data_IF_343930019650
#
_entry.id   IF_343930019650
#
_cell.length_a   1.000
_cell.length_b   1.000
_cell.length_c   1.000
_cell.angle_alpha   90.00
_cell.angle_beta   90.00
_cell.angle_gamma   90.00
#
_symmetry.space_group_name_H-M   'P 1'
#
loop_
_entity.id
_entity.type
_entity.pdbx_description
1 polymer ?
#
# COMPACT_ATOMS: atom_id res chain seq x y z
N UNK A 1 12.97 -7.81 -18.70
CA UNK A 1 11.85 -7.52 -18.75
C UNK A 1 11.71 -5.99 -19.09
N UNK A 2 10.84 -5.59 -20.60
CA UNK A 2 11.01 -4.25 -20.74
C UNK A 2 9.74 -3.66 -19.71
N UNK A 3 10.55 -2.39 -19.45
CA UNK A 3 10.26 -1.59 -18.49
C UNK A 3 9.67 0.03 -18.32
N UNK A 4 8.48 0.55 -18.43
CA UNK A 4 8.86 2.16 -17.94
C UNK A 4 8.91 2.41 -16.57
N UNK A 5 9.11 3.13 -16.40
CA UNK A 5 9.54 4.16 -14.82
C UNK A 5 8.74 4.99 -14.60
N UNK A 6 8.17 5.87 -13.59
CA UNK A 6 7.41 6.79 -13.13
C UNK A 6 7.85 7.46 -11.63
N UNK A 7 7.65 9.24 -11.88
CA UNK A 7 7.56 9.68 -10.45
C UNK A 7 6.82 10.62 -10.09
N UNK A 8 6.52 10.29 -8.86
CA UNK A 8 5.71 11.87 -8.85
C UNK A 8 5.59 12.76 -9.33
N UNK A 9 7.01 13.72 -9.30
CA UNK A 9 6.66 14.73 -9.92
C UNK A 9 6.61 14.73 -11.64
N UNK A 10 7.05 13.81 -12.28
CA UNK A 10 6.85 13.66 -13.60
C UNK A 10 5.15 13.09 -14.20
N UNK A 11 4.94 12.12 -13.42
CA UNK A 11 3.66 11.61 -13.82
C UNK A 11 2.81 11.23 -12.58
N UNK A 12 3.03 11.90 -11.49
CA UNK A 12 1.12 12.00 -10.44
C UNK A 12 1.35 10.88 -9.81
N UNK A 13 2.30 9.80 -9.56
CA UNK A 13 2.63 8.76 -9.28
C UNK A 13 3.96 8.07 -9.31
N UNK A 14 4.31 7.25 -8.13
CA UNK A 14 5.71 6.47 -8.40
C UNK A 14 5.27 4.95 -9.02
N UNK A 15 6.56 4.51 -9.94
CA UNK A 15 5.89 3.37 -10.02
C UNK A 15 6.79 2.73 -11.65
N UNK A 16 6.44 1.50 -11.75
CA UNK A 16 7.33 0.61 -12.53
C UNK A 16 6.20 -0.74 -13.79
N UNK A 17 6.21 0.02 -14.61
CA UNK A 17 5.33 -0.94 -15.22
C UNK A 17 6.23 -1.96 -16.40
N UNK A 18 5.80 -2.88 -16.20
CA UNK A 18 6.21 -4.15 -16.38
C UNK A 18 5.70 -4.71 -17.71
N UNK A 19 5.92 -4.75 -19.20
CA UNK A 19 5.40 -4.99 -20.19
C UNK A 19 5.76 -6.36 -20.17
N UNK A 20 4.25 -7.56 -20.42
CA UNK A 20 4.50 -9.19 -20.51
C UNK A 20 5.22 -9.21 -22.11
N UNK A 21 6.19 -9.86 -21.78
CA UNK A 21 7.34 -10.24 -23.52
C UNK A 21 6.35 -11.07 -23.94
N UNK A 22 5.16 -11.41 -23.95
CA UNK A 22 4.10 -12.12 -24.81
C UNK A 22 3.37 -11.81 -25.53
N UNK A 23 3.12 -10.20 -24.58
CA UNK A 23 2.17 -9.60 -25.37
C UNK A 23 0.95 -9.83 -24.42
N UNK A 24 0.30 -9.15 -23.80
CA UNK A 24 -0.86 -8.51 -22.73
C UNK A 24 -1.90 -7.42 -23.00
N UNK A 25 -3.24 -7.40 -22.83
CA UNK A 25 -4.07 -6.43 -23.05
C UNK A 25 -5.15 -6.46 -21.68
N UNK A 26 -4.65 -6.98 -20.67
CA UNK A 26 -4.62 -6.61 -19.46
C UNK A 26 -3.84 -6.06 -18.32
N UNK A 27 -3.77 -5.42 -17.14
CA UNK A 27 -3.04 -4.75 -16.66
C UNK A 27 -3.42 -5.25 -15.14
N UNK A 28 -2.40 -5.31 -13.75
CA UNK A 28 -2.49 -5.60 -12.59
C UNK A 28 -1.45 -4.32 -11.82
N UNK A 29 -2.47 -3.99 -11.08
CA UNK A 29 -1.35 -2.71 -10.43
C UNK A 29 -1.02 -3.66 -8.59
N UNK A 30 0.22 -3.51 -8.48
CA UNK A 30 0.62 -4.58 -7.52
C UNK A 30 1.54 -3.30 -6.43
N UNK A 31 0.95 -3.42 -5.57
CA UNK A 31 1.48 -2.65 -4.34
C UNK A 31 2.17 -3.23 -3.38
N UNK A 32 3.58 -3.69 -3.82
CA UNK A 32 4.43 -4.37 -3.32
C UNK A 32 5.49 -4.22 -2.45
N UNK A 33 5.49 -3.09 -2.06
CA UNK A 33 6.67 -2.46 -0.98
C UNK A 33 7.14 -0.93 -1.29
N UNK A 34 8.30 -0.33 -0.71
CA UNK A 34 8.86 1.07 -1.14
C UNK A 34 9.04 1.28 -2.46
N UNK A 35 9.90 0.12 -3.07
CA UNK A 35 10.44 0.13 -4.17
C UNK A 35 9.96 -0.54 -5.62
N UNK A 36 9.37 0.23 -6.42
CA UNK A 36 8.72 -0.50 -7.76
C UNK A 36 9.91 -1.48 -8.40
N UNK A 37 11.00 -1.25 -8.14
CA UNK A 37 11.81 -1.84 -8.74
C UNK A 37 12.56 -2.93 -7.62
N UNK A 38 12.28 -3.10 -6.91
CA UNK A 38 13.16 -3.74 -5.74
C UNK A 38 12.79 -5.34 -6.22
N UNK A 39 13.37 -6.25 -5.41
CA UNK A 39 13.08 -7.96 -5.38
C UNK A 39 11.71 -8.55 -5.78
N UNK A 40 11.31 -7.82 -4.67
CA UNK A 40 9.65 -8.32 -4.44
C UNK A 40 8.74 -8.11 -5.24
N UNK A 41 8.63 -6.53 -5.83
CA UNK A 41 8.01 -6.24 -7.32
C UNK A 41 8.70 -6.77 -8.32
N UNK A 42 9.74 -7.41 -8.82
CA UNK A 42 10.19 -7.98 -9.45
C UNK A 42 9.66 -9.46 -9.83
N UNK A 43 9.49 -10.31 -8.67
CA UNK A 43 8.69 -11.61 -8.29
C UNK A 43 7.58 -11.66 -8.82
N UNK A 44 6.87 -10.85 -8.04
CA UNK A 44 5.47 -10.35 -8.04
C UNK A 44 5.23 -10.09 -9.95
N UNK A 45 6.19 -8.97 -11.05
CA UNK A 45 5.72 -8.97 -12.00
C UNK A 45 5.95 -10.60 -13.05
N UNK A 46 7.42 -11.06 -12.74
CA UNK A 46 7.44 -12.33 -13.12
C UNK A 46 6.50 -13.46 -13.09
N UNK A 47 5.68 -13.36 -11.85
CA UNK A 47 4.72 -14.31 -11.65
C UNK A 47 3.47 -13.98 -11.98
N UNK A 48 2.79 -12.80 -12.23
CA UNK A 48 1.76 -11.87 -13.16
C UNK A 48 2.31 -12.68 -14.51
N UNK A 49 3.24 -11.86 -14.89
CA UNK A 49 3.51 -12.54 -16.42
C UNK A 49 3.21 -14.14 -16.95
N UNK A 50 3.76 -14.70 -15.86
CA UNK A 50 3.32 -16.17 -16.23
C UNK A 50 1.33 -16.33 -16.37
N UNK A 51 1.18 -15.69 -15.70
CA UNK A 51 -0.39 -15.67 -15.98
C UNK A 51 -1.23 -14.30 -16.98
N UNK A 52 0.05 -14.10 -17.98
CA UNK A 52 -0.53 -13.76 -19.13
C UNK A 52 -0.78 -11.62 -18.94
N UNK A 53 -0.54 -11.39 -17.80
CA UNK A 53 -1.05 -9.54 -17.22
C UNK A 53 0.31 -8.91 -17.33
N UNK A 54 0.03 -7.79 -18.14
CA UNK A 54 1.04 -6.66 -17.54
C UNK A 54 1.15 -6.13 -16.30
N UNK A 55 2.23 -5.29 -15.86
CA UNK A 55 2.16 -5.21 -14.05
C UNK A 55 2.66 -3.85 -13.98
N UNK A 56 1.70 -3.06 -13.20
CA UNK A 56 2.44 -1.40 -12.77
C UNK A 56 2.80 -1.79 -11.33
N UNK A 57 3.76 -2.09 -10.56
CA UNK A 57 4.08 -1.55 -9.87
C UNK A 57 3.85 -0.35 -9.50
N UNK A 58 3.89 -0.75 -7.71
CA UNK A 58 3.90 0.73 -7.47
C UNK A 58 4.07 1.46 -5.80
N UNK A 59 4.80 2.61 -5.66
CA UNK A 59 4.76 2.53 -4.25
C UNK A 59 4.33 4.41 -3.82
N UNK A 60 4.68 4.48 -2.75
CA UNK A 60 4.36 5.60 -2.10
C UNK A 60 4.97 6.46 -2.48
N UNK A 61 6.46 6.54 -1.87
CA UNK A 61 7.05 7.30 -2.15
C UNK A 61 8.47 6.56 -1.63
N UNK A 62 9.94 7.32 -2.69
CA UNK A 62 11.21 6.77 -3.08
C UNK A 62 11.94 7.13 -1.22
N UNK A 63 11.88 6.15 -0.45
CA UNK A 63 12.58 5.87 0.37
C UNK A 63 12.25 5.90 2.01
N UNK A 64 11.28 6.11 2.01
CA UNK A 64 10.48 6.00 3.47
C UNK A 64 9.40 4.86 3.46
N UNK A 65 9.26 4.08 3.99
CA UNK A 65 8.05 2.87 3.87
C UNK A 65 7.30 3.92 5.62
N UNK A 66 6.45 4.34 4.30
CA UNK A 66 5.22 5.44 5.52
C UNK A 66 4.00 5.81 4.76
N UNK A 67 2.83 5.31 5.36
CA UNK A 67 1.76 5.11 4.98
C UNK A 67 0.83 6.32 5.71
N UNK A 68 1.21 7.72 5.33
CA UNK A 68 1.23 9.35 5.89
C UNK A 68 -0.02 9.66 4.77
N UNK A 69 -1.50 9.97 4.92
CA UNK A 69 -2.17 10.49 3.68
C UNK A 69 -1.84 10.11 2.24
N UNK A 70 -1.54 9.16 1.82
CA UNK A 70 -1.55 8.92 0.51
C UNK A 70 -2.08 8.86 -0.25
N UNK A 71 -2.18 9.70 -1.55
CA UNK A 71 -2.90 10.12 -2.41
C UNK A 71 -3.60 8.80 -3.40
N UNK A 72 -4.90 8.83 -2.96
CA UNK A 72 -5.81 7.52 -3.82
C UNK A 72 -5.76 8.43 -4.93
N UNK A 73 -5.83 9.91 -5.75
CA UNK A 73 -5.77 10.45 -7.00
C UNK A 73 -4.51 9.48 -7.86
N UNK A 74 -3.19 9.46 -7.39
CA UNK A 74 -2.21 8.54 -7.63
C UNK A 74 -2.37 7.43 -8.16
N UNK A 75 -3.26 6.24 -7.86
CA UNK A 75 -3.83 5.17 -8.04
C UNK A 75 -4.55 5.38 -9.41
N UNK A 76 -5.73 6.80 -9.17
CA UNK A 76 -5.98 6.60 -10.39
C UNK A 76 -5.81 7.55 -12.02
N UNK A 77 -4.59 7.98 -11.85
CA UNK A 77 -3.85 8.63 -12.34
C UNK A 77 -2.64 7.20 -13.30
N UNK A 78 -2.33 6.48 -12.67
CA UNK A 78 -1.94 5.23 -13.64
C UNK A 78 -3.28 4.04 -13.79
N UNK A 79 -4.19 3.98 -13.03
CA UNK A 79 -4.98 3.22 -14.31
C UNK A 79 -5.59 4.16 -15.21
N UNK A 80 -5.62 5.34 -15.47
CA UNK A 80 -5.85 6.15 -16.80
C UNK A 80 -4.64 5.94 -17.86
N UNK A 81 -3.16 6.11 -17.35
CA UNK A 81 -2.40 5.80 -17.92
C UNK A 81 -2.56 4.53 -18.31
N UNK A 82 -2.98 3.36 -17.94
CA UNK A 82 -2.98 1.55 -18.21
C UNK A 82 -3.68 1.73 -18.99
N UNK A 83 -5.43 2.13 -18.97
CA UNK A 83 -6.34 2.50 -20.16
C UNK A 83 -5.58 3.00 -21.65
N UNK A 84 -5.32 4.02 -20.97
CA UNK A 84 -4.77 4.79 -22.40
C UNK A 84 -3.57 4.28 -22.81
N UNK A 85 -2.75 2.75 -22.57
CA UNK A 85 -1.71 2.31 -23.27
C UNK A 85 -2.31 1.06 -23.16
N UNK A 86 -3.29 0.82 -23.90
CA UNK A 86 -3.97 -0.40 -24.27
C UNK A 86 -4.77 -1.39 -23.34
N UNK A 87 -4.29 -1.06 -22.02
CA UNK A 87 -4.99 -2.28 -21.17
C UNK A 87 -6.66 -2.12 -20.78
N UNK A 88 -7.29 -3.13 -21.03
CA UNK A 88 -8.62 -3.11 -21.05
C UNK A 88 -9.39 -3.88 -19.87
N UNK A 89 -8.63 -4.35 -19.06
CA UNK A 89 -9.07 -4.71 -17.72
C UNK A 89 -7.96 -4.64 -16.93
N UNK A 90 -7.92 -4.07 -15.74
CA UNK A 90 -6.88 -3.42 -14.65
C UNK A 90 -7.48 -4.05 -13.16
N UNK A 91 -6.93 -5.08 -12.67
CA UNK A 91 -6.75 -5.74 -11.45
C UNK A 91 -5.70 -4.75 -10.17
N UNK A 92 -5.96 -4.76 -9.33
CA UNK A 92 -5.03 -4.18 -7.92
C UNK A 92 -5.06 -5.45 -7.15
N UNK A 93 -3.59 -5.34 -6.75
CA UNK A 93 -3.34 -6.54 -5.25
C UNK A 93 -2.30 -5.83 -4.76
N UNK A 94 -2.53 -6.41 -3.26
CA UNK A 94 -1.42 -5.74 -2.19
C UNK A 94 -1.52 -6.71 -1.14
N UNK A 95 -0.37 -6.68 -0.20
CA UNK A 95 -0.99 -7.10 1.42
C UNK A 95 -0.60 -6.40 2.14
N UNK A 96 -1.20 -6.82 3.58
CA UNK A 96 -1.62 -6.57 4.94
C UNK A 96 -1.89 -4.69 4.46
N UNK A 97 -1.23 -3.72 4.61
CA UNK A 97 -1.44 -2.33 4.75
C UNK A 97 -1.89 -1.91 2.76
N UNK A 98 -1.29 -2.75 1.97
CA UNK A 98 -1.44 -2.40 0.81
C UNK A 98 -2.19 -3.52 0.19
N UNK A 99 -2.69 -4.51 0.99
CA UNK A 99 -3.92 -4.89 0.95
C UNK A 99 -5.18 -3.98 1.05
N UNK A 100 -5.00 -3.36 2.18
CA UNK A 100 -6.57 -2.72 2.79
C UNK A 100 -6.13 -1.23 1.77
N UNK A 101 -5.32 -0.63 1.46
CA UNK A 101 -5.12 -0.47 0.45
C UNK A 101 -5.98 0.04 -1.27
N UNK A 102 -5.52 -1.73 -1.52
CA UNK A 102 -5.99 -2.05 -2.63
C UNK A 102 -7.34 -2.02 -2.36
N UNK A 103 -8.29 -2.78 -1.81
CA UNK A 103 -9.78 -2.60 -0.78
C UNK A 103 -9.94 -1.24 -1.82
N UNK A 104 -9.42 -0.36 -0.34
CA UNK A 104 -9.97 0.95 -0.49
C UNK A 104 -9.79 1.18 -1.58
N UNK A 105 -9.07 1.51 -2.87
CA UNK A 105 -8.40 1.69 -4.14
C UNK A 105 -10.02 1.63 -5.05
N UNK A 106 -10.33 0.23 -4.46
CA UNK A 106 -11.35 -0.26 -5.76
C UNK A 106 -12.62 0.38 -5.65
N UNK A 107 -12.99 0.90 -4.36
CA UNK A 107 -14.37 1.37 -4.03
C UNK A 107 -14.41 2.92 -4.35
N UNK A 108 -13.02 3.60 -4.88
CA UNK A 108 -13.08 4.90 -5.37
C UNK A 108 -13.11 4.53 -7.11
N UNK A 109 -12.83 3.46 -7.49
CA UNK A 109 -12.14 3.17 -9.18
C UNK A 109 -12.86 2.18 -9.93
N UNK A 110 -14.04 2.57 -10.18
CA UNK A 110 -14.90 1.54 -10.76
C UNK A 110 -14.41 0.87 -12.11
N UNK A 111 -13.30 1.43 -12.63
CA UNK A 111 -12.26 0.57 -13.73
C UNK A 111 -11.72 -0.58 -13.18
N UNK A 112 -11.79 -0.52 -12.08
CA UNK A 112 -10.69 -1.65 -10.99
C UNK A 112 -11.36 -3.08 -11.10
N UNK A 113 -11.19 -3.82 -12.23
CA UNK A 113 -12.41 -5.27 -12.07
C UNK A 113 -11.71 -6.16 -11.39
N UNK A 114 -10.88 -6.32 -10.78
CA UNK A 114 -10.68 -7.49 -9.87
C UNK A 114 -10.00 -6.58 -8.81
N UNK A 115 -9.78 -7.01 -7.58
CA UNK A 115 -9.25 -6.98 -6.01
C UNK A 115 -8.62 -7.87 -5.38
N UNK A 116 -7.16 -8.33 -5.25
CA UNK A 116 -7.05 -9.28 -4.23
C UNK A 116 -5.78 -8.11 -3.49
N UNK A 117 -6.57 -8.87 -1.97
CA UNK A 117 -6.37 -8.16 -0.59
C UNK A 117 -5.49 -9.69 0.26
N UNK A 118 -4.27 -9.98 0.13
CA UNK A 118 -3.73 -10.84 1.08
C UNK A 118 -3.47 -10.24 2.89
N UNK A 119 -4.08 -10.74 3.44
CA UNK A 119 -4.04 -10.34 4.95
C UNK A 119 -4.61 -8.97 5.05
N UNK A 120 -5.26 -8.00 4.45
CA UNK A 120 -5.84 -6.94 4.21
C UNK A 120 -6.70 -6.73 5.69
N UNK A 121 -6.98 -5.78 6.38
CA UNK A 121 -7.83 -4.51 7.41
C UNK A 121 -8.69 -4.80 6.84
N UNK A 122 -10.00 -4.66 6.91
CA UNK A 122 -11.35 -4.53 6.86
C UNK A 122 -11.44 -2.54 7.04
N UNK A 123 -10.80 -2.69 7.69
CA UNK A 123 -10.61 -0.82 7.98
C UNK A 123 -9.44 0.05 7.70
N UNK A 124 -9.49 1.21 7.55
CA UNK A 124 -7.98 1.99 7.11
C UNK A 124 -7.61 2.72 8.46
N UNK A 125 -6.34 2.67 8.69
CA UNK A 125 -5.43 2.65 9.93
C UNK A 125 -5.25 4.39 9.39
N UNK A 126 -5.07 4.42 10.69
CA UNK A 126 -4.47 6.13 11.10
C UNK A 126 -3.32 5.67 10.29
N UNK A 127 -2.74 6.96 10.08
CA UNK A 127 -1.23 7.17 9.21
C UNK A 127 -0.41 7.30 10.15
N UNK A 128 1.08 6.38 9.46
CA UNK A 128 2.33 5.87 10.21
C UNK A 128 3.36 6.03 9.31
N UNK A 129 4.46 6.71 9.90
CA UNK A 129 5.86 6.21 9.84
C UNK A 129 6.54 5.15 10.48
N UNK A 130 7.46 4.09 9.48
CA UNK A 130 7.98 3.17 10.16
C UNK A 130 9.28 3.75 10.93
N UNK A 131 9.93 3.50 11.85
CA UNK A 131 10.88 3.90 12.63
C UNK A 131 12.14 3.26 11.62
N UNK A 132 13.17 4.31 11.54
CA UNK A 132 14.44 4.27 10.64
C UNK A 132 15.56 3.16 11.19
N UNK A 133 15.72 2.34 12.64
CA UNK A 133 16.70 1.82 12.93
C UNK A 133 16.12 0.11 12.88
N UNK A 134 14.99 -0.01 13.22
CA UNK A 134 14.84 -1.32 12.96
C UNK A 134 13.71 -1.77 11.98
N UNK A 135 12.64 -0.95 11.01
CA UNK A 135 11.87 -1.47 10.42
C UNK A 135 10.26 -1.68 11.27
N UNK A 136 10.80 -2.17 12.49
CA UNK A 136 9.33 -2.79 13.16
C UNK A 136 8.84 -1.19 13.85
N UNK A 137 9.21 -0.49 14.27
CA UNK A 137 8.31 1.03 15.21
C UNK A 137 7.57 1.26 14.09
N UNK A 138 6.28 1.36 13.74
CA UNK A 138 5.14 2.17 13.45
C UNK A 138 5.23 3.23 14.61
N UNK A 139 5.36 4.46 13.68
CA UNK A 139 4.77 5.86 14.30
C UNK A 139 4.38 6.24 14.11
N UNK A 140 2.89 6.47 14.52
CA UNK A 140 1.77 7.26 14.16
C UNK A 140 1.54 8.75 13.81
N UNK A 141 1.28 8.77 13.48
CA UNK A 141 0.87 10.48 13.02
C UNK A 141 -0.38 10.75 13.26
N UNK A 142 -0.21 12.10 14.30
CA UNK A 142 -1.71 12.75 14.80
C UNK A 142 -2.17 13.12 13.62
N UNK A 143 -3.74 13.00 13.50
CA UNK A 143 -4.81 13.87 12.44
C UNK A 143 -4.14 13.37 10.83
N UNK A 144 -3.62 11.87 10.90
CA UNK A 144 -3.31 11.74 9.31
C UNK A 144 -4.03 10.35 9.10
N UNK A 145 -4.57 9.95 7.89
CA UNK A 145 -4.99 8.61 7.80
C UNK A 145 -3.81 8.10 6.99
N UNK A 146 -3.91 6.64 6.42
CA UNK A 146 -2.84 5.97 5.87
C UNK A 146 -3.31 6.52 4.17
N UNK A 147 -4.90 6.77 4.32
CA UNK A 147 -4.93 7.40 2.82
C UNK A 147 -5.24 8.81 2.94
N UNK A 148 -5.56 9.09 1.61
CA UNK A 148 -6.46 10.66 1.66
C UNK A 148 -6.79 10.76 0.36
N UNK A 149 -8.20 11.36 0.22
CA UNK A 149 -8.64 11.84 -0.89
C UNK A 149 -8.85 13.46 -1.06
N UNK A 150 -9.00 13.81 -2.68
CA UNK A 150 -9.18 15.18 -2.04
C UNK A 150 -8.26 16.08 -1.66
N UNK A 151 -7.02 15.67 -0.84
CA UNK A 151 -6.36 16.31 -0.16
C UNK A 151 -6.86 16.45 1.39
N UNK A 152 -7.62 15.60 2.05
CA UNK A 152 -8.25 15.28 2.98
C UNK A 152 -7.75 13.73 3.46
N UNK A 153 -7.74 13.37 4.73
CA UNK A 153 -7.50 11.88 5.34
C UNK A 153 -8.75 11.46 5.03
N UNK A 154 -8.89 9.98 4.32
CA UNK A 154 -9.92 9.43 4.43
C UNK A 154 -10.24 8.57 6.09
N UNK A 155 -11.18 8.95 6.35
CA UNK A 155 -12.00 8.21 7.83
C UNK A 155 -11.21 6.63 8.13
N UNK A 156 -10.63 6.88 9.22
CA UNK A 156 -9.60 5.75 10.04
C UNK A 156 -9.50 5.73 10.85
N UNK A 157 -9.28 4.09 11.56
CA UNK A 157 -9.11 3.62 12.79
C UNK A 157 -7.78 4.34 13.75
N UNK A 158 -8.14 4.91 14.94
CA UNK A 158 -7.01 5.30 15.38
C UNK A 158 -6.71 4.22 16.30
N UNK A 159 -4.77 4.52 16.21
CA UNK A 159 -4.12 3.80 16.96
C UNK A 159 -4.59 4.05 18.77
N UNK A 160 -4.39 3.33 19.52
CA UNK A 160 -4.89 3.49 20.91
C UNK A 160 -3.43 3.73 21.50
N UNK A 161 -3.40 5.24 21.51
CA UNK A 161 -1.55 5.75 22.46
C UNK A 161 -2.19 5.84 23.57
N UNK A 162 -3.36 5.97 24.36
CA UNK A 162 -3.18 6.43 25.53
C UNK A 162 -2.56 5.83 26.83
N UNK A 163 -1.74 4.55 26.33
CA UNK A 163 -1.09 4.17 27.67
C UNK A 163 0.17 4.27 26.97
N UNK A 164 1.27 4.93 27.54
CA UNK A 164 2.72 4.86 27.52
C UNK A 164 3.05 3.77 28.20
N UNK A 165 2.68 2.74 29.12
CA UNK A 165 2.95 1.04 29.63
C UNK A 165 2.85 1.00 27.71
N UNK A 166 2.60 0.77 27.02
CA UNK A 166 2.07 -0.15 25.75
C UNK A 166 3.42 0.24 25.15
N UNK A 167 4.11 1.00 25.13
CA UNK A 167 5.09 1.48 24.44
C UNK A 167 6.39 0.64 24.99
N UNK A 168 6.18 1.17 26.37
CA UNK A 168 7.52 0.14 26.44
C UNK A 168 7.75 -1.35 26.72
N UNK A 169 6.19 -1.57 26.67
CA UNK A 169 5.91 -3.56 26.61
C UNK A 169 6.56 -3.48 25.17
N UNK A 170 5.95 -3.06 24.05
CA UNK A 170 6.39 -2.84 22.42
C UNK A 170 8.06 -2.78 22.81
N UNK A 171 8.51 -2.14 22.95
CA UNK A 171 10.34 -1.93 23.15
C UNK A 171 10.70 -2.58 24.00
N UNK A 172 10.29 -3.48 25.24
CA UNK A 172 11.09 -4.42 26.02
C UNK A 172 10.98 -5.68 25.11
N UNK A 173 10.02 -5.72 24.47
CA UNK A 173 9.42 -7.00 23.61
C UNK A 173 10.43 -7.06 22.16
N UNK A 174 10.56 -5.81 21.56
CA UNK A 174 11.52 -5.84 20.43
C UNK A 174 12.50 -6.03 20.72
N UNK A 175 12.87 -4.77 21.80
CA UNK A 175 14.69 -5.62 22.18
C UNK A 175 15.12 -6.83 22.58
N UNK A 176 14.24 -8.06 22.74
CA UNK A 176 14.67 -9.12 23.36
C UNK A 176 13.90 -10.30 22.27
N UNK A 177 13.62 -10.17 21.12
CA UNK A 177 12.77 -11.46 20.12
C UNK A 177 13.53 -11.14 18.56
N UNK A 178 13.83 -9.71 18.64
CA UNK A 178 14.45 -9.65 16.93
C UNK A 178 12.96 -9.95 15.93
N UNK A 179 12.03 -10.02 16.27
CA UNK A 179 10.71 -10.75 16.02
C UNK A 179 10.05 -9.77 15.67
N UNK A 180 10.14 -9.36 14.28
CA UNK A 180 9.19 -8.32 13.50
C UNK A 180 7.47 -8.49 13.91
N UNK A 181 7.40 -9.66 14.01
CA UNK A 181 5.98 -10.13 13.97
C UNK A 181 5.24 -9.32 15.52
N UNK A 182 6.28 -9.17 16.31
CA UNK A 182 5.58 -8.27 17.54
C UNK A 182 5.24 -7.06 18.02
N UNK A 183 5.93 -6.29 16.82
CA UNK A 183 5.81 -5.21 16.91
C UNK A 183 4.51 -4.91 16.47
N UNK A 184 3.46 -5.29 15.45
CA UNK A 184 2.38 -5.11 15.50
C UNK A 184 1.28 -5.46 15.95
N UNK A 185 1.60 -5.67 17.38
CA UNK A 185 0.39 -5.54 18.55
C UNK A 185 -0.20 -4.18 18.53
N UNK A 186 -0.52 -4.08 17.39
CA UNK A 186 -1.25 -2.52 17.51
C UNK A 186 -2.75 -3.03 18.27
N UNK A 187 -2.33 -2.46 19.27
CA UNK A 187 -3.91 -2.66 20.01
C UNK A 187 -5.01 -1.52 19.41
N UNK A 188 -5.59 -2.10 18.67
CA UNK A 188 -6.56 -1.47 18.08
C UNK A 188 -7.98 -1.45 19.13
N UNK A 189 -8.58 0.12 19.43
CA UNK A 189 -9.77 -0.09 20.63
C UNK A 189 -10.91 -0.76 19.17
N UNK A 190 -11.61 -2.09 19.81
CA UNK A 190 -12.47 -2.43 18.91
C UNK A 190 -13.90 -1.86 19.12
N UNK A 191 -14.25 -1.05 20.11
CA UNK A 191 -14.98 -0.38 20.42
C UNK A 191 -14.74 1.29 19.70
N UNK A 192 -14.05 1.80 19.33
CA UNK A 192 -14.07 2.61 18.26
C UNK A 192 -14.11 2.54 16.98
N UNK A 193 -13.12 0.96 16.81
CA UNK A 193 -13.94 0.34 15.30
C UNK A 193 -15.26 0.90 14.69
N UNK A 194 -15.92 -0.41 15.89
CA UNK A 194 -17.46 0.10 15.30
C UNK A 194 -17.82 1.29 15.45
N UNK A 195 -17.34 2.49 15.57
CA UNK A 195 -17.89 3.74 15.72
C UNK A 195 -17.94 4.48 14.36
N UNK A 196 -16.73 3.54 13.40
CA UNK A 196 -16.31 4.51 11.91
C UNK A 196 -16.59 3.54 10.86
N UNK A 197 -17.24 2.24 10.98
CA UNK A 197 -17.77 1.40 10.18
C UNK A 197 -18.93 1.62 9.76
#
# INVERSE_FOLDING_TARGET
MKKITFSNSNDGFYGTYYINPNGADNAVIGLFGDDPNDYMAKCGAKWLHKNGVNVMCMSPDVKNYSHVNYPLERIGTAIKWLKNNGNKKIGIMGMSTAGMDSIAAASYYPDITLTFGLTPSDFIWQGFEQGKKDGCKEWPIPNASTLSWEGKPIAYMPFVYQHPEYYRIIEEETKGSGDVTRSTKLFIDSEKAREHT
#
